data_IF_489163044382
#
_entry.id   IF_489163044382
#
_cell.length_a   1.000
_cell.length_b   1.000
_cell.length_c   1.000
_cell.angle_alpha   90.00
_cell.angle_beta   90.00
_cell.angle_gamma   90.00
#
_symmetry.space_group_name_H-M   'P 1'
#
loop_
_entity.id
_entity.type
_entity.pdbx_description
1 polymer ?
#
# COMPACT_ATOMS: atom_id res chain seq x y z
N UNK A 1 -13.57 -52.75 -7.12
CA UNK A 1 -12.28 -52.51 -6.33
C UNK A 1 -11.44 -51.03 -7.07
N UNK A 2 -12.07 -50.25 -7.01
CA UNK A 2 -11.83 -48.35 -7.08
C UNK A 2 -12.38 -47.93 -6.26
N UNK A 3 -12.92 -48.24 -5.09
CA UNK A 3 -13.37 -46.70 -4.27
C UNK A 3 -11.65 -46.78 -2.94
N UNK A 4 -11.49 -48.26 -2.57
CA UNK A 4 -10.35 -47.54 -1.44
C UNK A 4 -9.19 -46.63 -1.41
N UNK A 5 -8.96 -46.94 -3.25
CA UNK A 5 -7.17 -46.44 -3.21
C UNK A 5 -7.59 -45.17 -2.87
N UNK A 6 -8.55 -44.03 -3.81
CA UNK A 6 -8.72 -42.98 -3.50
C UNK A 6 -8.91 -42.28 -2.25
N UNK A 7 -9.34 -42.91 -0.74
CA UNK A 7 -9.11 -42.49 0.31
C UNK A 7 -7.84 -42.57 1.37
N UNK A 8 -6.71 -43.07 0.15
CA UNK A 8 -5.32 -43.15 1.41
C UNK A 8 -4.50 -42.49 0.72
N UNK A 9 -4.56 -41.90 -0.38
CA UNK A 9 -3.40 -40.54 -1.26
C UNK A 9 -3.80 -39.34 -0.26
N UNK A 10 -5.26 -38.93 0.17
CA UNK A 10 -5.41 -37.83 0.92
C UNK A 10 -4.91 -37.83 2.44
N UNK A 11 -4.29 -38.68 2.40
CA UNK A 11 -4.29 -39.10 4.29
C UNK A 11 -2.50 -38.81 4.36
N UNK A 12 -1.74 -38.90 3.32
CA UNK A 12 -0.84 -38.60 3.44
C UNK A 12 0.09 -37.56 3.07
N UNK A 13 -0.71 -36.99 2.41
CA UNK A 13 -0.24 -35.35 1.73
C UNK A 13 -0.38 -34.27 2.47
N UNK A 14 -1.23 -34.43 3.95
CA UNK A 14 -1.28 -33.55 5.07
C UNK A 14 -0.39 -33.43 6.18
N UNK A 15 0.11 -34.63 6.65
CA UNK A 15 1.39 -34.26 6.93
C UNK A 15 2.91 -33.61 6.57
N UNK A 16 3.06 -34.00 5.04
CA UNK A 16 3.86 -33.03 5.06
C UNK A 16 4.34 -31.68 4.46
N UNK A 17 3.16 -31.29 4.61
CA UNK A 17 2.38 -29.66 4.57
C UNK A 17 2.69 -29.12 5.88
N UNK A 18 2.65 -29.18 7.03
CA UNK A 18 2.76 -29.19 8.21
C UNK A 18 3.87 -29.12 8.54
N UNK A 19 4.87 -29.33 8.38
CA UNK A 19 6.32 -29.45 8.49
C UNK A 19 7.03 -28.41 7.68
N UNK A 20 6.68 -27.96 6.44
CA UNK A 20 7.33 -27.23 5.58
C UNK A 20 5.89 -25.49 6.15
N UNK A 21 5.22 -25.80 6.61
CA UNK A 21 4.42 -24.79 7.70
C UNK A 21 5.18 -24.29 9.02
N UNK A 22 5.63 -24.82 9.40
CA UNK A 22 6.63 -24.87 10.73
C UNK A 22 8.04 -24.14 10.28
N UNK A 23 8.51 -24.50 8.92
CA UNK A 23 10.00 -24.34 8.70
C UNK A 23 10.22 -22.99 7.93
N UNK A 24 8.85 -22.49 7.68
CA UNK A 24 8.28 -20.99 7.17
C UNK A 24 8.17 -20.41 7.95
N UNK A 25 8.21 -20.11 9.57
CA UNK A 25 7.83 -19.54 10.31
C UNK A 25 8.83 -18.91 11.46
N UNK A 26 9.94 -19.81 11.44
CA UNK A 26 11.32 -19.24 11.58
C UNK A 26 11.74 -18.10 11.41
N UNK A 27 11.21 -16.90 11.51
CA UNK A 27 11.42 -15.58 11.29
C UNK A 27 12.26 -15.49 12.77
N UNK A 28 13.81 -15.38 13.13
CA UNK A 28 14.32 -14.94 14.20
C UNK A 28 13.43 -13.49 14.76
N UNK A 29 13.51 -13.16 15.62
CA UNK A 29 13.00 -12.33 16.28
C UNK A 29 14.19 -11.31 15.76
N UNK A 30 13.50 -10.29 15.25
CA UNK A 30 14.96 -8.98 14.88
C UNK A 30 15.64 -8.36 16.12
N UNK A 31 16.67 -8.40 16.71
CA UNK A 31 17.21 -8.19 16.94
C UNK A 31 17.18 -6.53 17.25
N UNK A 32 16.15 -5.99 18.04
CA UNK A 32 15.59 -4.86 17.98
C UNK A 32 17.17 -4.14 18.56
N UNK A 33 17.84 -3.95 17.45
CA UNK A 33 19.23 -2.84 17.81
C UNK A 33 18.47 -1.51 17.96
N UNK A 34 18.69 -1.15 18.89
CA UNK A 34 18.16 0.26 19.74
C UNK A 34 18.09 1.20 19.19
N UNK A 35 17.15 2.47 18.79
CA UNK A 35 17.34 2.94 17.42
C UNK A 35 18.65 4.14 18.16
N UNK A 36 19.40 4.21 16.93
CA UNK A 36 20.35 4.83 17.91
C UNK A 36 20.13 6.55 17.55
N UNK A 37 20.03 7.00 19.17
CA UNK A 37 19.32 8.25 19.96
C UNK A 37 20.44 9.31 19.14
N UNK A 38 21.02 9.47 18.42
CA UNK A 38 22.30 10.18 17.72
C UNK A 38 22.24 10.12 16.59
N UNK A 39 21.55 9.74 15.91
CA UNK A 39 21.21 9.78 13.86
C UNK A 39 20.69 11.53 14.13
N UNK A 40 21.28 12.14 13.48
CA UNK A 40 20.60 13.61 12.90
C UNK A 40 20.64 13.30 11.30
N UNK A 41 19.56 13.74 10.85
CA UNK A 41 19.19 14.07 9.84
C UNK A 41 19.93 15.19 9.52
N UNK A 42 21.02 14.92 8.74
CA UNK A 42 22.06 16.28 7.96
C UNK A 42 21.38 16.70 6.49
N UNK A 43 21.04 18.17 6.40
CA UNK A 43 20.86 18.73 4.88
C UNK A 43 21.87 18.06 4.32
N UNK A 44 21.48 17.30 2.87
CA UNK A 44 21.98 16.78 2.16
C UNK A 44 21.93 17.66 0.60
N UNK A 45 22.85 18.65 0.45
CA UNK A 45 23.61 19.60 -0.25
C UNK A 45 23.09 18.74 -2.14
N UNK A 46 22.27 19.47 -2.82
CA UNK A 46 22.52 18.88 -4.56
C UNK A 46 23.74 18.86 -5.11
N UNK A 47 23.46 17.61 -5.32
CA UNK A 47 25.32 17.81 -6.03
C UNK A 47 24.94 17.54 -7.85
N UNK A 48 25.47 18.20 -8.38
CA UNK A 48 25.87 17.92 -10.02
C UNK A 48 26.59 16.44 -10.19
N UNK A 49 26.25 16.58 -11.50
CA UNK A 49 27.04 15.31 -12.23
C UNK A 49 28.59 15.56 -11.99
N UNK A 50 28.91 16.46 -12.38
CA UNK A 50 30.51 16.84 -12.00
C UNK A 50 31.43 16.88 -10.39
N UNK A 51 30.24 16.75 -9.03
CA UNK A 51 30.53 16.37 -8.37
C UNK A 51 30.14 17.27 -7.25
N UNK A 52 30.25 19.03 -7.71
CA UNK A 52 29.62 20.20 -7.51
C UNK A 52 28.13 20.44 -6.77
N UNK A 53 28.64 21.43 -5.47
CA UNK A 53 27.36 21.88 -4.76
C UNK A 53 26.99 22.43 -5.44
N UNK A 54 24.94 22.37 -5.75
CA UNK A 54 24.23 23.21 -6.57
C UNK A 54 23.52 23.84 -5.07
N UNK A 55 23.09 24.86 -5.43
CA UNK A 55 22.16 25.62 -4.44
C UNK A 55 21.07 25.04 -5.10
N UNK A 56 19.94 24.58 -3.78
CA UNK A 56 18.53 24.00 -4.07
C UNK A 56 18.42 25.29 -4.70
N UNK A 57 17.64 25.17 -5.76
CA UNK A 57 16.48 25.69 -6.48
C UNK A 57 15.08 25.90 -5.54
N UNK A 58 15.12 26.97 -5.50
CA UNK A 58 13.65 27.92 -4.83
C UNK A 58 12.66 26.74 -5.67
N UNK A 59 11.80 25.85 -4.80
CA UNK A 59 11.27 24.94 -5.15
C UNK A 59 10.02 26.20 -5.86
N UNK A 60 9.71 25.35 -6.91
CA UNK A 60 8.18 26.63 -7.22
C UNK A 60 7.07 26.22 -6.06
N UNK A 61 6.47 27.29 -6.48
CA UNK A 61 5.25 27.67 -5.42
C UNK A 61 4.21 26.66 -5.48
N UNK A 62 3.78 25.63 -4.20
CA UNK A 62 3.12 24.76 -4.32
C UNK A 62 1.54 25.22 -5.27
N UNK A 63 1.14 24.68 -6.28
CA UNK A 63 -0.42 24.90 -6.64
C UNK A 63 -1.03 24.67 -5.71
N UNK A 64 -2.01 25.65 -5.57
CA UNK A 64 -2.85 26.00 -4.92
C UNK A 64 -4.25 25.34 -5.27
N UNK A 65 -4.25 23.86 -5.00
CA UNK A 65 -5.65 23.08 -5.78
C UNK A 65 -6.62 23.64 -6.00
N UNK A 66 -7.30 25.01 -4.97
CA UNK A 66 -8.42 25.56 -4.74
C UNK A 66 -8.50 26.43 -5.58
N UNK A 67 -7.05 27.17 -6.37
CA UNK A 67 -6.88 28.16 -7.16
C UNK A 67 -7.48 29.53 -6.34
N UNK A 68 -7.99 30.64 -7.08
CA UNK A 68 -9.02 31.77 -6.61
C UNK A 68 -10.25 31.57 -6.49
N UNK A 69 -10.59 30.25 -6.51
CA UNK A 69 -12.31 30.06 -6.29
C UNK A 69 -12.94 30.53 -7.46
N UNK A 70 -12.72 31.17 -8.20
CA UNK A 70 -13.32 31.88 -9.42
C UNK A 70 -13.31 31.31 -10.73
N UNK A 71 -12.44 30.03 -11.00
CA UNK A 71 -12.77 29.14 -11.73
C UNK A 71 -14.37 28.48 -11.99
N UNK A 72 -14.62 28.71 -13.02
CA UNK A 72 -16.35 27.90 -13.21
C UNK A 72 -16.01 27.27 -14.08
N UNK A 73 -16.29 26.07 -13.99
CA UNK A 73 -16.14 24.90 -14.07
C UNK A 73 -17.59 24.57 -14.84
N UNK A 74 -17.42 24.51 -15.98
CA UNK A 74 -18.91 24.08 -16.83
C UNK A 74 -19.59 22.48 -16.25
N UNK A 75 -20.52 22.08 -16.47
CA UNK A 75 -21.16 21.09 -15.85
C UNK A 75 -20.82 20.22 -16.14
N UNK A 76 -20.45 19.13 -15.22
CA UNK A 76 -19.43 18.07 -15.84
C UNK A 76 -20.65 16.71 -15.27
N UNK A 77 -20.70 15.74 -16.01
CA UNK A 77 -21.23 14.65 -15.94
C UNK A 77 -20.48 13.34 -14.94
N UNK A 78 -20.37 13.33 -13.76
CA UNK A 78 -19.41 12.53 -13.64
C UNK A 78 -20.04 11.06 -13.00
N UNK A 79 -20.05 10.21 -13.75
CA UNK A 79 -20.71 8.35 -13.73
C UNK A 79 -19.68 7.96 -12.37
N UNK A 80 -21.01 7.43 -11.60
CA UNK A 80 -20.61 6.75 -10.48
C UNK A 80 -21.24 5.43 -10.27
N UNK A 81 -20.34 4.21 -10.28
CA UNK A 81 -20.38 2.78 -10.10
C UNK A 81 -20.06 2.65 -8.91
N UNK A 82 -21.18 1.83 -8.20
CA UNK A 82 -21.58 2.04 -6.21
C UNK A 82 -22.58 1.50 -6.02
N UNK A 83 -22.84 0.40 -4.98
CA UNK A 83 -23.36 -0.59 -4.49
C UNK A 83 -24.46 0.91 -3.94
N UNK A 84 -25.37 1.09 -5.16
CA UNK A 84 -26.43 2.29 -4.62
C UNK A 84 -27.83 1.50 -4.29
N UNK A 85 -27.90 0.50 -4.25
CA UNK A 85 -29.33 -0.66 -3.39
C UNK A 85 -28.47 -2.26 -3.34
N UNK A 86 -29.01 -2.74 -2.38
CA UNK A 86 -29.10 -3.86 -1.89
C UNK A 86 -28.06 -3.99 -0.45
N UNK A 87 -27.78 -4.90 0.21
CA UNK A 87 -27.10 -4.48 1.72
C UNK A 87 -26.49 -3.60 1.76
N UNK A 88 -25.41 -3.55 1.05
CA UNK A 88 -24.12 -2.51 0.77
C UNK A 88 -24.38 -1.00 0.66
N UNK A 89 -25.72 -1.03 0.16
CA UNK A 89 -26.58 0.74 -0.44
C UNK A 89 -25.83 2.01 0.41
N UNK A 90 -25.84 1.84 1.85
CA UNK A 90 -25.35 2.51 3.04
C UNK A 90 -23.78 2.95 2.46
N UNK A 91 -23.22 2.19 1.70
CA UNK A 91 -21.20 2.71 1.79
C UNK A 91 -21.88 3.28 0.41
N UNK A 92 -22.14 2.68 -0.82
CA UNK A 92 -22.37 3.51 -2.12
C UNK A 92 -23.00 4.69 -1.63
N UNK A 93 -24.25 5.31 -0.84
CA UNK A 93 -24.69 6.25 -1.24
C UNK A 93 -24.00 7.32 0.01
N UNK A 94 -22.96 7.10 0.47
CA UNK A 94 -21.96 8.07 1.57
C UNK A 94 -20.90 8.34 0.59
N UNK A 95 -20.72 7.20 -0.30
CA UNK A 95 -19.58 7.38 -1.28
C UNK A 95 -20.06 8.40 -2.79
N UNK A 96 -21.32 8.28 -3.07
CA UNK A 96 -21.77 9.65 -3.52
C UNK A 96 -22.02 10.87 -3.35
N UNK A 97 -22.46 10.90 -2.00
CA UNK A 97 -22.95 12.31 -1.23
C UNK A 97 -21.81 12.86 -1.00
N UNK A 98 -20.40 12.46 -0.51
CA UNK A 98 -19.58 13.07 0.17
C UNK A 98 -19.81 12.95 1.93
#
# INVERSE_FOLDING_TARGET
>A
MRGRVARKAFALGSAGLIVLALAGCSQSTPEEEASQTNLKIVEKVQIDETGAEVAASEGAAPADPAGDGKATCPPVSIAMAGALNGPDAALGINIKNG
#
